data_IF_109416033629
#
_entry.id   IF_109416033629
#
_cell.length_a   1.000
_cell.length_b   1.000
_cell.length_c   1.000
_cell.angle_alpha   90.00
_cell.angle_beta   90.00
_cell.angle_gamma   90.00
#
_symmetry.space_group_name_H-M   'P 1'
#
loop_
_entity.id
_entity.type
_entity.pdbx_description
1 polymer ?
#
# COMPACT_ATOMS: atom_id res chain seq x y z
N UNK A 1 14.46 -10.84 -14.83
CA UNK A 1 13.12 -9.95 -14.41
C UNK A 1 11.74 -10.34 -14.04
N UNK A 2 11.01 -11.21 -14.65
CA UNK A 2 9.88 -11.89 -14.50
C UNK A 2 9.70 -12.33 -13.51
N UNK A 3 11.10 -13.67 -13.10
CA UNK A 3 11.17 -14.26 -12.01
C UNK A 3 10.99 -13.69 -10.47
N UNK A 4 11.71 -12.39 -10.61
CA UNK A 4 11.21 -11.52 -9.22
C UNK A 4 10.35 -10.39 -9.13
N UNK A 5 9.30 -10.54 -10.21
CA UNK A 5 8.55 -9.81 -10.36
C UNK A 5 7.34 -10.78 -9.42
N UNK A 6 7.64 -12.04 -10.13
CA UNK A 6 6.44 -13.17 -9.83
C UNK A 6 6.51 -13.29 -7.85
N UNK A 7 7.77 -13.26 -7.44
CA UNK A 7 8.08 -13.32 -6.33
C UNK A 7 7.46 -12.03 -5.25
N UNK A 8 7.85 -11.01 -5.50
CA UNK A 8 7.46 -9.43 -5.20
C UNK A 8 5.56 -9.77 -5.24
N UNK A 9 5.12 -10.13 -6.22
CA UNK A 9 3.56 -10.28 -5.93
C UNK A 9 2.82 -11.57 -5.30
N UNK A 10 3.93 -12.66 -5.45
CA UNK A 10 3.43 -13.54 -4.58
C UNK A 10 4.01 -13.49 -3.05
N UNK A 11 4.97 -12.57 -2.42
CA UNK A 11 5.02 -11.78 -1.82
C UNK A 11 4.40 -10.83 -0.88
N UNK A 12 3.58 -9.87 -2.04
CA UNK A 12 2.52 -8.96 -1.31
C UNK A 12 1.39 -9.75 -1.27
N UNK A 13 0.91 -10.95 -1.71
CA UNK A 13 -0.11 -11.68 -1.26
C UNK A 13 0.24 -12.27 -0.07
N UNK A 14 1.14 -12.95 0.71
CA UNK A 14 1.15 -13.52 1.82
C UNK A 14 1.19 -12.72 2.97
N UNK A 15 1.59 -10.92 2.57
CA UNK A 15 1.97 -10.41 3.87
C UNK A 15 0.38 -9.52 4.20
N UNK A 16 -0.89 -9.69 3.31
CA UNK A 16 -1.97 -9.32 3.46
C UNK A 16 -2.95 -10.15 4.55
N UNK A 17 -2.58 -11.83 4.47
CA UNK A 17 -2.98 -12.65 5.81
C UNK A 17 -2.41 -12.29 7.20
N UNK A 18 -1.07 -12.24 6.97
CA UNK A 18 -0.34 -11.65 8.27
C UNK A 18 -0.99 -10.54 9.44
N UNK A 19 -1.36 -9.33 8.52
CA UNK A 19 -1.48 -8.21 9.22
C UNK A 19 -3.53 -8.02 9.80
N UNK A 20 -4.09 -9.57 9.67
CA UNK A 20 -5.64 -9.57 10.16
C UNK A 20 -5.91 -9.16 11.79
N UNK A 21 -4.82 -8.99 12.29
CA UNK A 21 -4.64 -9.31 13.98
C UNK A 21 -3.70 -8.04 14.37
N UNK A 22 -4.74 -6.20 14.38
CA UNK A 22 -4.49 -5.18 15.43
C UNK A 22 -5.89 -4.47 15.14
N UNK A 23 -7.26 -5.25 15.89
CA UNK A 23 -8.06 -5.12 16.10
C UNK A 23 -8.32 -4.77 17.84
N UNK A 24 -7.66 -3.51 18.01
CA UNK A 24 -7.72 -2.40 18.84
C UNK A 24 -8.80 -1.41 18.30
N UNK A 25 -9.81 -1.77 17.73
CA UNK A 25 -10.41 -0.53 17.13
C UNK A 25 -11.21 -0.14 18.74
N UNK A 26 -11.04 0.55 19.44
CA UNK A 26 -11.58 1.31 20.27
C UNK A 26 -13.05 1.52 19.68
N UNK A 27 -13.91 1.00 19.69
CA UNK A 27 -15.62 0.74 19.87
C UNK A 27 -16.67 2.03 20.35
N UNK A 28 -16.05 2.50 20.65
CA UNK A 28 -16.96 3.61 21.28
C UNK A 28 -16.63 5.32 20.47
N UNK A 29 -15.57 5.22 19.17
CA UNK A 29 -15.33 6.47 18.46
C UNK A 29 -15.50 6.20 16.82
N UNK A 30 -16.66 5.68 16.96
CA UNK A 30 -17.57 5.83 15.66
C UNK A 30 -17.06 7.32 14.46
N UNK A 31 -16.03 7.71 14.51
CA UNK A 31 -15.82 9.19 13.40
C UNK A 31 -15.70 8.51 12.76
N UNK A 32 -17.20 8.77 11.28
CA UNK A 32 -17.22 8.03 10.23
C UNK A 32 -15.58 9.06 9.38
N UNK A 33 -14.91 8.24 8.80
CA UNK A 33 -13.60 8.72 7.99
C UNK A 33 -13.64 9.04 6.68
N UNK A 34 -12.77 10.38 6.39
CA UNK A 34 -13.35 10.86 4.61
C UNK A 34 -12.52 10.14 3.95
N UNK A 35 -12.89 9.24 2.99
CA UNK A 35 -11.89 9.02 2.06
C UNK A 35 -11.00 9.68 1.17
N UNK A 36 -11.59 11.26 0.82
CA UNK A 36 -11.03 12.60 0.53
C UNK A 36 -9.53 12.76 1.09
N UNK A 37 -9.71 12.45 2.46
CA UNK A 37 -8.94 13.20 3.33
C UNK A 37 -7.65 11.89 3.40
N UNK A 38 -8.00 10.59 3.54
CA UNK A 38 -7.09 9.73 3.17
C UNK A 38 -6.58 9.96 1.91
N UNK A 39 -6.92 10.53 0.62
CA UNK A 39 -6.45 10.32 -0.85
C UNK A 39 -5.21 11.30 -0.71
N UNK A 40 -5.69 12.13 0.14
CA UNK A 40 -5.04 13.90 0.13
C UNK A 40 -3.48 13.20 0.28
N UNK A 41 -3.56 12.64 1.53
CA UNK A 41 -2.67 12.38 2.98
C UNK A 41 -1.60 11.06 1.98
N UNK A 42 -2.42 10.35 1.48
CA UNK A 42 -1.87 9.29 0.76
C UNK A 42 -0.91 9.83 -1.02
N UNK A 43 -1.51 10.28 -1.51
CA UNK A 43 -0.91 10.74 -2.36
C UNK A 43 0.49 11.29 -2.38
N UNK A 44 0.84 12.12 -1.43
CA UNK A 44 2.57 12.41 -0.89
C UNK A 44 3.30 11.62 -0.16
N UNK A 45 2.89 10.48 0.76
CA UNK A 45 3.60 9.68 1.79
C UNK A 45 2.75 8.64 1.61
N UNK A 46 3.78 7.52 1.54
CA UNK A 46 2.98 5.95 1.80
C UNK A 46 2.57 5.43 2.48
N UNK A 47 1.59 4.84 3.35
CA UNK A 47 1.09 4.67 4.25
C UNK A 47 0.23 5.72 5.29
N UNK A 48 0.16 6.56 4.71
CA UNK A 48 -0.69 7.80 5.75
C UNK A 48 -2.28 8.00 5.47
N UNK A 49 -2.32 7.38 4.54
CA UNK A 49 -3.99 6.87 4.99
C UNK A 49 -4.39 5.55 5.99
N UNK A 50 -3.58 4.90 5.70
CA UNK A 50 -3.38 3.83 6.89
C UNK A 50 -3.47 4.23 8.39
N UNK A 51 -2.44 5.18 8.38
CA UNK A 51 -1.98 6.27 9.49
C UNK A 51 -2.97 6.73 10.31
N UNK A 52 -4.32 7.62 9.34
CA UNK A 52 -5.71 8.35 9.32
C UNK A 52 -6.69 7.12 10.10
N UNK A 53 -6.51 5.47 9.18
CA UNK A 53 -7.68 4.66 9.94
C UNK A 53 -7.08 3.93 11.07
N UNK A 54 -5.86 4.58 11.73
CA UNK A 54 -5.05 4.03 13.20
C UNK A 54 -4.50 2.48 12.74
N UNK A 55 -4.26 2.45 11.33
CA UNK A 55 -3.74 0.93 11.23
C UNK A 55 -2.47 1.11 11.31
N UNK A 56 -1.56 1.62 12.48
CA UNK A 56 -0.32 1.95 12.59
C UNK A 56 0.92 0.93 12.11
N UNK A 57 0.50 -0.09 12.07
CA UNK A 57 1.30 -1.72 11.86
C UNK A 57 1.49 -1.30 10.37
N UNK A 58 0.65 -1.26 9.46
CA UNK A 58 0.64 -1.33 8.25
C UNK A 58 0.66 0.35 7.39
N UNK A 59 0.70 1.23 8.31
CA UNK A 59 1.23 1.96 7.68
C UNK A 59 2.48 2.24 7.82
N UNK A 60 2.84 2.00 8.92
CA UNK A 60 4.68 1.63 9.36
C UNK A 60 5.66 1.04 8.06
N UNK A 61 4.65 -0.46 7.49
CA UNK A 61 5.43 -0.97 6.28
C UNK A 61 5.38 -0.49 5.49
N UNK A 62 3.89 0.71 4.76
CA UNK A 62 4.11 0.74 3.54
C UNK A 62 5.19 2.13 3.17
N UNK A 63 5.55 3.11 4.52
CA UNK A 63 6.33 3.91 4.74
C UNK A 63 7.97 3.74 4.74
N UNK A 64 7.56 2.51 5.54
CA UNK A 64 9.05 1.88 5.61
C UNK A 64 9.69 1.32 3.83
N UNK A 65 8.63 0.56 3.61
CA UNK A 65 9.40 0.57 2.26
C UNK A 65 8.89 1.29 1.13
N UNK A 66 8.16 2.41 1.35
CA UNK A 66 8.57 3.80 0.56
C UNK A 66 9.87 4.54 0.85
N UNK A 67 10.47 4.75 2.05
CA UNK A 67 11.36 5.40 2.12
C UNK A 67 13.13 4.65 1.89
N UNK A 68 12.48 3.28 1.84
CA UNK A 68 13.96 2.23 0.99
C UNK A 68 14.15 2.12 -0.46
N UNK A 69 12.90 2.29 -0.98
CA UNK A 69 12.89 2.58 -2.43
C UNK A 69 13.08 4.27 -2.78
N UNK A 70 12.96 5.25 -2.05
CA UNK A 70 12.93 6.63 -2.67
C UNK A 70 14.97 6.89 -1.66
N UNK A 71 15.53 6.00 -0.67
CA UNK A 71 16.63 6.05 -1.00
C UNK A 71 17.33 5.28 -1.72
N UNK A 72 16.75 4.27 -2.02
CA UNK A 72 17.61 3.71 -3.37
C UNK A 72 17.91 4.28 -4.45
N UNK A 73 16.55 4.97 -4.92
CA UNK A 73 16.47 5.84 -6.08
C UNK A 73 17.39 7.22 -5.72
N UNK A 74 17.48 7.85 -4.79
CA UNK A 74 18.50 8.75 -4.78
C UNK A 74 19.59 8.61 -4.57
N UNK A 75 20.51 7.18 -3.62
CA UNK A 75 21.59 7.29 -4.13
C UNK A 75 21.74 6.67 -5.52
N UNK A 76 20.85 6.18 -6.32
CA UNK A 76 21.67 6.21 -7.45
C UNK A 76 21.54 7.13 -8.50
N UNK A 77 20.85 7.65 -8.15
CA UNK A 77 20.77 9.33 -9.00
C UNK A 77 21.86 10.17 -8.43
N UNK A 78 22.51 9.80 -7.11
CA UNK A 78 23.98 10.97 -7.62
C UNK A 78 24.60 10.25 -8.21
N UNK A 79 25.14 8.93 -8.30
CA UNK A 79 25.94 8.20 -8.69
C UNK A 79 26.14 8.14 -10.37
N UNK A 80 24.92 8.01 -10.75
CA UNK A 80 24.62 8.72 -12.18
C UNK A 80 25.08 9.71 -12.42
N UNK A 81 24.67 10.74 -11.70
CA UNK A 81 25.55 12.21 -12.06
C UNK A 81 26.84 12.39 -12.12
N UNK A 82 27.34 11.58 -10.85
CA UNK A 82 28.61 11.77 -10.80
C UNK A 82 29.72 11.28 -12.33
N UNK A 83 28.64 9.54 -12.60
CA UNK A 83 29.92 9.12 -14.08
C UNK A 83 29.06 10.15 -14.96
N UNK A 84 28.28 10.77 -14.84
CA UNK A 84 27.91 11.27 -15.97
C UNK A 84 28.89 12.69 -16.17
N UNK A 85 29.17 13.36 -15.22
CA UNK A 85 30.13 14.21 -15.04
C UNK A 85 31.70 14.06 -15.22
N UNK A 86 31.78 12.79 -14.49
CA UNK A 86 33.01 12.21 -15.18
C UNK A 86 33.45 12.09 -16.90
N UNK A 87 32.11 11.19 -17.02
CA UNK A 87 32.34 10.81 -19.01
C UNK A 87 32.66 12.19 -19.85
N UNK A 88 31.85 13.79 -19.40
CA UNK A 88 31.56 15.01 -19.87
C UNK A 88 33.34 15.27 -19.64
N UNK A 89 34.16 15.09 -18.92
CA UNK A 89 35.61 15.52 -18.66
C UNK A 89 36.55 14.51 -19.24
N UNK A 90 36.47 12.98 -19.43
CA UNK A 90 37.64 11.97 -19.81
C UNK A 90 36.88 11.70 -21.26
N UNK A 91 35.85 11.97 -21.56
CA UNK A 91 35.05 11.11 -22.85
C UNK A 91 35.10 9.74 -22.68
N UNK A 92 35.44 8.75 -21.31
CA UNK A 92 35.53 7.70 -21.52
C UNK A 92 33.96 6.90 -21.22
N UNK A 93 34.04 5.82 -22.80
CA UNK A 93 32.71 5.28 -22.72
C UNK A 93 32.31 4.47 -21.79
N UNK A 94 33.49 3.95 -20.86
CA UNK A 94 32.68 3.04 -20.02
C UNK A 94 32.08 3.89 -18.59
N UNK A 95 32.74 4.90 -18.70
CA UNK A 95 31.65 6.42 -17.72
C UNK A 95 30.03 6.30 -17.97
N UNK A 96 30.12 6.51 -19.50
CA UNK A 96 29.26 6.30 -19.91
C UNK A 96 28.32 5.29 -19.87
N UNK A 97 28.27 3.89 -19.78
CA UNK A 97 27.77 2.81 -19.68
C UNK A 97 27.50 2.79 -18.38
N UNK A 98 28.52 3.17 -17.19
CA UNK A 98 28.27 3.16 -15.47
C UNK A 98 27.18 4.24 -15.35
N UNK A 99 26.92 5.61 -16.19
CA UNK A 99 25.83 6.17 -16.05
C UNK A 99 24.57 5.58 -16.30
N UNK A 100 24.56 4.99 -17.56
CA UNK A 100 23.07 4.34 -17.95
C UNK A 100 22.59 3.52 -17.02
N UNK A 101 23.62 2.42 -16.56
CA UNK A 101 23.21 1.66 -15.81
C UNK A 101 22.52 2.33 -14.33
N UNK A 102 23.27 2.98 -13.91
CA UNK A 102 22.52 3.73 -12.30
C UNK A 102 21.66 4.50 -12.64
N UNK A 103 21.47 5.23 -13.78
CA UNK A 103 19.97 5.97 -14.56
C UNK A 103 19.07 4.63 -14.20
N UNK A 104 18.94 3.77 -14.75
CA UNK A 104 17.65 2.77 -15.14
C UNK A 104 17.43 1.90 -13.56
N UNK A 105 18.66 1.75 -12.47
CA UNK A 105 17.99 1.58 -11.48
C UNK A 105 17.90 2.95 -10.55
N UNK A 106 18.26 3.80 -10.93
CA UNK A 106 16.69 4.59 -10.24
C UNK A 106 16.08 4.93 -10.42
N UNK A 107 15.67 4.55 -12.12
CA UNK A 107 14.12 4.80 -12.18
C UNK A 107 12.97 3.42 -11.83
N UNK A 108 14.00 2.52 -12.29
CA UNK A 108 13.24 1.44 -11.35
C UNK A 108 12.99 1.77 -10.03
N UNK A 109 13.81 1.73 -9.43
CA UNK A 109 13.33 2.21 -7.69
C UNK A 109 12.50 3.15 -7.41
N UNK A 110 12.80 4.43 -8.55
CA UNK A 110 11.19 5.30 -8.67
C UNK A 110 10.46 4.93 -8.91
N UNK A 111 9.76 3.77 -9.92
CA UNK A 111 8.67 3.32 -10.13
C UNK A 111 8.50 2.19 -8.88
N UNK A 112 8.95 1.54 -8.16
CA UNK A 112 8.82 0.98 -7.25
C UNK A 112 8.19 1.68 -6.12
N UNK A 113 9.13 3.29 -5.69
CA UNK A 113 7.87 4.12 -4.83
C UNK A 113 6.58 4.16 -5.53
N UNK A 114 6.73 4.42 -6.87
CA UNK A 114 5.38 5.07 -7.05
C UNK A 114 4.13 3.76 -7.03
N UNK A 115 4.90 2.67 -7.71
CA UNK A 115 3.52 1.80 -7.25
C UNK A 115 3.09 1.11 -5.87
N UNK A 116 3.97 2.09 -5.01
CA UNK A 116 3.95 1.12 -3.71
C UNK A 116 2.75 2.56 -2.91
N UNK A 117 3.34 3.66 -3.18
CA UNK A 117 2.40 5.21 -3.19
C UNK A 117 0.85 4.30 -3.49
N UNK A 118 0.81 4.00 -4.89
CA UNK A 118 -0.64 4.11 -5.20
C UNK A 118 -1.03 2.85 -4.69
N UNK A 119 -0.34 1.45 -4.54
CA UNK A 119 -0.96 0.33 -3.51
C UNK A 119 -1.67 0.84 -2.31
N UNK A 120 -0.64 1.90 -1.26
CA UNK A 120 -0.66 2.20 -0.21
C UNK A 120 -2.30 3.48 -0.01
N UNK A 121 -2.19 4.32 -1.15
CA UNK A 121 -3.03 5.13 -1.11
C UNK A 121 -4.81 4.20 -1.46
N UNK A 122 -4.93 3.42 -2.23
CA UNK A 122 -5.80 2.40 -2.79
C UNK A 122 -6.79 2.25 -1.14
N UNK A 123 -5.77 1.60 -0.79
CA UNK A 123 -5.27 0.53 0.43
C UNK A 123 -6.46 1.66 1.58
N UNK A 124 -5.61 2.27 1.93
CA UNK A 124 -6.53 3.65 2.99
C UNK A 124 -7.46 4.20 2.24
N UNK A 125 -8.15 4.43 1.19
CA UNK A 125 -8.89 4.68 0.47
C UNK A 125 -9.95 3.47 0.92
N UNK A 126 -9.75 3.13 0.57
CA UNK A 126 -10.45 1.28 0.58
C UNK A 126 -11.23 1.46 2.40
N UNK A 127 -10.07 1.06 2.93
CA UNK A 127 -10.34 0.99 4.62
C UNK A 127 -11.43 2.12 5.11
N UNK A 128 -11.31 3.13 4.77
CA UNK A 128 -11.79 4.54 4.87
C UNK A 128 -13.43 4.58 4.66
N UNK A 129 -13.61 3.88 2.95
CA UNK A 129 -15.10 3.44 2.77
C UNK A 129 -15.57 2.89 3.48
N UNK A 130 -15.05 1.58 4.18
CA UNK A 130 -15.54 0.45 4.77
C UNK A 130 -15.61 0.62 6.06
N UNK A 131 -15.04 2.29 6.81
CA UNK A 131 -14.97 2.31 8.13
C UNK A 131 -16.58 2.60 8.40
N UNK A 132 -17.66 2.49 8.02
CA UNK A 132 -18.52 2.56 8.62
C UNK A 132 -19.70 1.32 8.22
N UNK A 133 -18.89 0.29 7.65
CA UNK A 133 -19.31 -1.07 7.18
C UNK A 133 -19.62 -1.85 8.34
N UNK A 134 -20.78 -1.99 9.23
CA UNK A 134 -20.90 -2.84 10.49
C UNK A 134 -22.06 -3.71 9.79
N UNK A 135 -22.31 -4.80 10.56
CA UNK A 135 -23.90 -5.55 10.18
C UNK A 135 -24.62 -5.40 11.99
N UNK A 136 -25.25 -4.54 11.72
CA UNK A 136 -25.56 -4.04 13.30
C UNK A 136 -26.64 -4.95 13.83
N UNK A 137 -27.15 -5.90 13.15
CA UNK A 137 -27.86 -6.93 13.82
C UNK A 137 -27.68 -8.01 12.70
N UNK A 138 -27.67 -9.06 12.73
CA UNK A 138 -28.55 -10.50 12.23
C UNK A 138 -29.61 -11.12 13.15
N UNK A 139 -31.09 -10.99 12.73
CA UNK A 139 -31.96 -11.01 13.41
C UNK A 139 -32.02 -12.62 12.13
N UNK A 140 -31.96 -13.72 13.03
CA UNK A 140 -32.46 -15.30 12.17
C UNK A 140 -33.33 -15.55 13.13
N UNK A 141 -34.45 -15.12 12.17
CA UNK A 141 -36.20 -15.88 12.40
C UNK A 141 -36.28 -17.22 11.73
N UNK A 142 -36.64 -17.92 12.60
CA UNK A 142 -36.77 -19.48 12.18
C UNK A 142 -38.16 -19.80 12.53
N UNK A 143 -39.08 -19.42 11.27
CA UNK A 143 -40.47 -19.91 10.93
C UNK A 143 -40.50 -21.37 10.94
N UNK A 144 -41.31 -22.24 11.74
CA UNK A 144 -41.13 -24.06 12.00
C UNK A 144 -42.70 -23.90 11.55
N UNK A 145 -42.66 -24.39 10.31
CA UNK A 145 -43.84 -25.27 9.39
C UNK A 145 -43.83 -26.57 9.27
N UNK A 146 -44.97 -27.25 10.09
CA UNK A 146 -44.50 -28.77 10.35
C UNK A 146 -43.46 -29.91 9.77
N UNK A 147 -43.13 -29.46 8.15
CA UNK A 147 -41.80 -30.00 8.10
C UNK A 147 -40.44 -29.53 7.33
N UNK A 148 -40.80 -27.91 7.52
CA UNK A 148 -39.97 -27.17 6.83
C UNK A 148 -39.40 -26.40 7.59
N UNK A 149 -37.57 -26.19 8.35
CA UNK A 149 -37.24 -24.79 8.81
C UNK A 149 -36.76 -24.12 7.12
N UNK A 150 -37.08 -22.59 7.61
CA UNK A 150 -36.96 -21.82 6.64
C UNK A 150 -35.95 -20.62 7.77
N UNK A 151 -35.00 -20.38 7.25
CA UNK A 151 -33.95 -19.29 7.98
C UNK A 151 -34.53 -18.25 6.96
N UNK A 152 -34.58 -16.86 7.50
CA UNK A 152 -34.61 -15.29 6.71
C UNK A 152 -33.32 -15.05 7.04
N UNK A 153 -32.61 -14.25 6.08
CA UNK A 153 -31.60 -13.13 7.35
C UNK A 153 -32.44 -11.82 6.01
N UNK A 154 -32.12 -11.02 7.12
CA UNK A 154 -32.96 -9.55 6.23
C UNK A 154 -31.72 -8.44 6.96
N UNK A 155 -31.59 -7.77 6.38
CA UNK A 155 -30.64 -6.47 6.61
C UNK A 155 -32.00 -5.40 7.08
N UNK A 156 -31.68 -5.07 8.27
CA UNK A 156 -32.47 -3.44 8.65
C UNK A 156 -31.17 -2.79 8.08
N UNK A 157 -31.78 -1.69 6.87
CA UNK A 157 -31.47 -0.47 6.57
C UNK A 157 -31.99 0.71 7.70
#
# INVERSE_FOLDING_TARGET
>A
MKKVLILFLVSILFLNTAFAGDDDADFNNKNKKSPTKALIMGMIIPGSGDFYNRKYIKGSIFLGVGLFFAYKSYNYYEKQDEYYTEYLKTNDENKYKLYEENYNKMESYMYFYIINLAISTIDGIVESYLSDWHIEKIEVNSEYKKEKVSLFITKRL
#
